data_IF_377856251216
#
_entry.id   IF_377856251216
#
_cell.length_a   1.000
_cell.length_b   1.000
_cell.length_c   1.000
_cell.angle_alpha   90.00
_cell.angle_beta   90.00
_cell.angle_gamma   90.00
#
_symmetry.space_group_name_H-M   'P 1'
#
loop_
_entity.id
_entity.type
_entity.pdbx_description
1 polymer ?
#
# COMPACT_ATOMS: atom_id res chain seq x y z
N UNK A 1 -3.17 7.87 -17.53
CA UNK A 1 -1.56 7.37 -17.79
C UNK A 1 -0.89 7.95 -16.49
N UNK A 2 0.25 7.19 -16.70
CA UNK A 2 0.99 7.49 -15.59
C UNK A 2 2.11 7.95 -15.88
N UNK A 3 2.96 9.73 -15.38
CA UNK A 3 4.06 10.37 -15.86
C UNK A 3 5.37 9.69 -15.81
N UNK A 4 6.13 9.76 -16.43
CA UNK A 4 7.67 9.21 -17.00
C UNK A 4 8.12 8.71 -15.94
N UNK A 5 7.98 9.66 -14.71
CA UNK A 5 8.68 10.02 -13.74
C UNK A 5 7.84 9.03 -12.36
N UNK A 6 7.26 8.39 -12.66
CA UNK A 6 6.48 7.48 -11.94
C UNK A 6 7.47 6.39 -12.16
N UNK A 7 7.55 5.84 -10.59
CA UNK A 7 7.59 4.27 -10.61
C UNK A 7 6.74 3.64 -9.35
N UNK A 8 6.75 2.58 -10.29
CA UNK A 8 5.63 1.07 -9.44
C UNK A 8 6.30 0.66 -8.22
N UNK A 9 5.67 0.47 -7.01
CA UNK A 9 6.18 -0.21 -5.89
C UNK A 9 5.25 -0.96 -5.30
N UNK A 10 5.62 -2.38 -5.10
CA UNK A 10 4.62 -3.36 -4.76
C UNK A 10 5.33 -3.92 -3.20
N UNK A 11 4.43 -3.61 -2.15
CA UNK A 11 4.52 -3.98 -0.81
C UNK A 11 3.98 -5.46 -0.83
N UNK A 12 4.23 -6.28 0.17
CA UNK A 12 3.85 -7.78 0.52
C UNK A 12 3.96 -7.84 2.08
N UNK A 13 2.35 -8.49 1.99
CA UNK A 13 2.61 -9.33 3.66
C UNK A 13 2.14 -10.61 3.49
N UNK A 14 3.10 -11.23 4.32
CA UNK A 14 2.84 -12.69 4.35
C UNK A 14 2.08 -13.37 5.40
N UNK A 15 1.23 -13.41 5.00
CA UNK A 15 -0.64 -13.60 6.35
C UNK A 15 -0.41 -14.79 6.88
N UNK A 16 -0.54 -15.09 7.86
CA UNK A 16 -0.17 -16.00 8.44
C UNK A 16 -2.02 -16.55 8.77
N UNK A 17 -2.58 -16.06 8.99
CA UNK A 17 -3.87 -15.28 9.37
C UNK A 17 -5.50 -16.22 8.01
N UNK A 18 -5.95 -16.95 8.25
CA UNK A 18 -7.55 -17.52 7.29
C UNK A 18 -8.24 -16.96 7.56
N UNK A 19 -8.27 -15.68 6.37
CA UNK A 19 -9.32 -14.75 5.77
C UNK A 19 -9.20 -14.86 4.55
N UNK A 20 -10.88 -14.75 3.84
CA UNK A 20 -11.07 -14.90 2.75
C UNK A 20 -9.98 -14.38 1.54
N UNK A 21 -9.24 -13.30 1.55
CA UNK A 21 -8.36 -13.01 0.65
C UNK A 21 -7.27 -13.68 0.16
N UNK A 22 -6.69 -14.15 2.09
CA UNK A 22 -5.27 -15.18 2.16
C UNK A 22 -5.62 -16.43 1.59
N UNK A 23 -7.01 -16.85 1.55
CA UNK A 23 -6.73 -18.20 0.56
C UNK A 23 -6.92 -18.18 -1.18
N UNK A 24 -7.28 -17.49 -1.50
CA UNK A 24 -7.49 -17.05 -2.51
C UNK A 24 -6.12 -16.48 -3.90
N UNK A 25 -5.40 -15.75 -2.72
CA UNK A 25 -3.91 -14.91 -3.68
C UNK A 25 -2.88 -15.45 -2.46
N UNK A 26 -3.25 -16.22 -1.05
CA UNK A 26 -1.80 -16.56 -0.63
C UNK A 26 -0.80 -15.55 -0.21
N UNK A 27 -1.22 -14.33 0.25
CA UNK A 27 -0.97 -13.20 0.53
C UNK A 27 -1.45 -11.66 0.43
N UNK A 28 -0.98 -11.02 1.42
CA UNK A 28 -1.62 -9.40 0.90
C UNK A 28 -0.77 -8.74 0.45
N UNK A 29 -1.06 -7.55 -0.91
CA UNK A 29 -0.52 -6.91 -1.73
C UNK A 29 -1.16 -5.45 -1.34
N UNK A 30 -0.33 -4.50 -1.68
CA UNK A 30 -0.23 -3.14 -1.77
C UNK A 30 0.38 -2.58 -3.24
N UNK A 31 0.14 -2.10 -4.17
CA UNK A 31 0.58 -1.52 -5.35
C UNK A 31 0.64 -0.54 -5.53
N UNK A 32 1.84 0.63 -5.42
CA UNK A 32 1.60 1.55 -5.48
C UNK A 32 2.43 2.26 -7.01
N UNK A 33 1.88 3.49 -7.21
CA UNK A 33 2.11 4.49 -8.58
C UNK A 33 3.12 5.60 -7.33
N UNK A 34 4.39 6.11 -7.44
CA UNK A 34 4.70 6.57 -6.88
C UNK A 34 5.42 7.93 -7.77
N UNK A 35 5.42 9.38 -7.51
CA UNK A 35 6.45 10.01 -8.31
C UNK A 35 7.67 10.02 -7.72
N UNK A 36 8.83 9.70 -8.41
CA UNK A 36 10.12 9.07 -8.00
C UNK A 36 10.77 10.06 -7.14
N UNK A 37 10.85 11.53 -7.39
CA UNK A 37 11.34 12.39 -6.66
C UNK A 37 11.01 12.92 -5.85
N UNK A 38 9.68 13.48 -5.68
CA UNK A 38 8.83 14.00 -4.81
C UNK A 38 8.39 12.68 -3.18
N UNK A 39 8.01 11.51 -4.00
CA UNK A 39 7.94 10.56 -2.97
C UNK A 39 6.22 10.31 -2.93
N UNK A 40 5.61 10.89 -3.64
CA UNK A 40 4.03 11.32 -3.22
C UNK A 40 3.63 10.02 -4.47
N UNK A 41 2.66 9.25 -3.26
CA UNK A 41 1.86 8.55 -4.28
C UNK A 41 0.71 8.88 -5.39
N UNK A 42 0.64 8.70 -6.39
CA UNK A 42 -0.31 9.21 -7.40
C UNK A 42 -1.47 7.71 -7.77
N UNK A 43 -0.97 6.53 -7.19
CA UNK A 43 -2.14 6.00 -7.17
C UNK A 43 -2.10 4.30 -6.50
N UNK A 44 -2.84 3.69 -5.76
CA UNK A 44 -3.05 2.42 -5.18
C UNK A 44 -4.18 1.94 -5.28
N UNK A 45 -3.60 0.33 -5.31
CA UNK A 45 -4.67 -0.54 -5.18
C UNK A 45 -4.07 -1.79 -4.25
N UNK A 46 -5.14 -2.71 -3.59
CA UNK A 46 -4.77 -3.66 -3.01
C UNK A 46 -5.67 -4.78 -3.19
N UNK A 47 -4.62 -6.03 -2.89
CA UNK A 47 -6.01 -7.10 -3.06
C UNK A 47 -7.17 -7.11 -2.60
N UNK A 48 -8.07 -6.98 -2.83
CA UNK A 48 -9.21 -7.24 -2.37
C UNK A 48 -10.20 -7.91 -3.27
N UNK A 49 -11.43 -8.58 -2.64
CA UNK A 49 -12.36 -9.73 -2.91
C UNK A 49 -13.74 -8.33 -3.30
N UNK A 50 -13.60 -7.23 -2.70
CA UNK A 50 -14.56 -6.32 -2.82
C UNK A 50 -13.96 -4.70 -3.51
N UNK A 51 -14.21 -4.44 -4.51
CA UNK A 51 -13.96 -2.59 -5.01
C UNK A 51 -13.94 -2.04 -4.06
N UNK A 52 -15.02 -1.33 -3.45
CA UNK A 52 -15.04 -0.65 -2.52
C UNK A 52 -14.26 -0.71 -1.78
N UNK A 53 -12.69 -1.93 -1.05
CA UNK A 53 -12.10 -2.05 -0.63
C UNK A 53 -10.85 -1.36 -0.61
N UNK A 54 -10.64 -1.89 -2.02
CA UNK A 54 -9.28 -1.05 -2.68
C UNK A 54 -9.07 0.09 -2.78
N UNK A 55 -10.74 0.52 -3.14
CA UNK A 55 -11.17 2.15 -3.56
C UNK A 55 -10.58 2.96 -2.28
N UNK A 56 -11.07 2.19 -1.20
CA UNK A 56 -11.03 2.88 0.15
C UNK A 56 -9.56 3.00 0.40
N UNK A 57 -9.12 1.78 0.03
CA UNK A 57 -7.56 1.72 0.63
C UNK A 57 -6.95 2.73 -0.25
N UNK A 58 -7.00 2.91 -2.08
CA UNK A 58 -6.52 4.56 -2.88
C UNK A 58 -6.71 5.68 -2.29
N UNK A 59 -7.76 5.69 -1.76
CA UNK A 59 -8.21 7.22 -1.25
C UNK A 59 -7.59 7.80 -0.08
N UNK A 60 -6.70 6.72 0.92
CA UNK A 60 -6.52 6.19 2.23
C UNK A 60 -4.82 7.25 1.58
N UNK A 61 -4.28 6.48 0.38
CA UNK A 61 -2.79 6.87 -0.06
C UNK A 61 -2.61 7.98 -0.84
N UNK A 62 -3.88 7.86 -1.94
CA UNK A 62 -3.82 8.78 -3.34
C UNK A 62 -2.96 10.66 -2.69
N UNK A 63 -2.34 11.05 -3.51
CA UNK A 63 -2.45 12.04 -3.44
C UNK A 63 -1.27 12.65 -1.26
N UNK A 64 -0.74 11.61 -0.87
CA UNK A 64 0.01 11.41 0.33
C UNK A 64 1.36 10.68 0.31
N UNK A 65 2.64 11.60 1.01
CA UNK A 65 4.03 11.18 0.32
C UNK A 65 4.11 9.66 1.19
N UNK A 66 4.62 8.90 0.38
CA UNK A 66 5.25 7.32 0.93
C UNK A 66 6.37 7.07 2.34
N UNK A 67 6.74 8.55 1.98
CA UNK A 67 7.86 8.90 3.30
C UNK A 67 7.07 9.22 4.46
N UNK A 68 5.98 9.43 4.59
CA UNK A 68 5.28 10.12 5.60
C UNK A 68 4.36 8.38 6.32
N UNK A 69 5.54 7.77 7.06
CA UNK A 69 5.33 6.79 7.25
C UNK A 69 4.04 5.93 8.02
N UNK A 70 4.60 7.32 9.51
CA UNK A 70 3.98 7.22 10.83
C UNK A 70 2.61 7.62 10.73
N UNK A 71 2.06 8.82 9.87
CA UNK A 71 1.05 9.39 9.72
C UNK A 71 -0.30 7.98 8.64
N UNK A 72 0.95 7.78 7.91
CA UNK A 72 0.26 6.28 6.63
C UNK A 72 -0.60 5.63 7.53
N UNK A 73 0.06 4.84 8.98
CA UNK A 73 -0.17 4.13 9.68
C UNK A 73 -1.02 4.34 10.47
N UNK A 74 -1.12 5.76 11.15
CA UNK A 74 -2.26 6.28 11.93
C UNK A 74 -3.15 6.03 11.17
N UNK A 75 -3.46 6.40 10.05
CA UNK A 75 -4.78 6.93 9.18
C UNK A 75 -5.32 5.09 8.99
N UNK A 76 -4.48 4.17 8.18
CA UNK A 76 -5.14 2.52 8.68
C UNK A 76 -5.17 2.17 9.67
N UNK A 77 -4.70 2.68 11.09
CA UNK A 77 -5.05 2.08 12.56
C UNK A 77 -6.42 2.74 13.09
N UNK A 78 -6.64 4.37 12.11
CA UNK A 78 -7.91 4.90 12.78
C UNK A 78 -9.02 4.87 11.39
N UNK A 79 -8.70 4.26 10.88
CA UNK A 79 -9.76 4.31 9.45
C UNK A 79 -10.03 2.98 8.89
N UNK A 80 -9.15 2.04 9.01
CA UNK A 80 -9.61 0.71 8.40
C UNK A 80 -9.67 -0.43 9.08
N UNK A 81 -11.01 -0.29 9.41
CA UNK A 81 -11.16 -1.70 10.54
C UNK A 81 -11.39 -3.19 9.46
N UNK A 82 -10.70 -3.40 8.81
CA UNK A 82 -10.70 -4.26 8.03
C UNK A 82 -10.12 -5.59 8.33
N UNK A 83 -10.44 -7.09 7.92
CA UNK A 83 -9.74 -7.95 8.37
C UNK A 83 -8.15 -8.01 7.89
N UNK A 84 -7.96 -7.16 7.08
CA UNK A 84 -6.77 -7.16 6.27
C UNK A 84 -6.16 -5.98 6.65
N UNK A 85 -6.00 -5.49 7.99
CA UNK A 85 -5.87 -3.88 9.00
C UNK A 85 -4.31 -4.08 9.15
N UNK A 86 -3.66 -5.07 9.64
CA UNK A 86 -2.72 -5.48 9.96
C UNK A 86 -1.11 -6.14 8.90
N UNK A 87 -2.05 -6.32 8.01
CA UNK A 87 -1.32 -7.10 6.48
C UNK A 87 -1.28 -5.77 5.25
N UNK A 88 -1.87 -4.67 5.48
CA UNK A 88 -2.20 -3.17 4.71
C UNK A 88 -0.93 -2.87 5.62
N UNK A 89 -0.51 -2.72 6.87
CA UNK A 89 0.31 -2.05 7.61
C UNK A 89 1.54 -2.42 7.50
N UNK A 90 1.90 -3.77 7.41
CA UNK A 90 2.77 -4.25 6.81
C UNK A 90 3.32 -4.47 5.38
N UNK A 91 2.36 -4.70 4.84
CA UNK A 91 2.98 -4.49 3.07
C UNK A 91 3.15 -3.08 3.12
N UNK A 92 2.75 -1.88 3.33
CA UNK A 92 2.75 -0.73 3.28
C UNK A 92 4.38 0.02 3.36
N UNK A 93 4.14 -0.87 5.01
CA UNK A 93 5.85 -0.78 5.24
C UNK A 93 6.80 -1.27 4.51
N UNK A 94 7.09 -2.84 3.84
CA UNK A 94 7.39 -2.92 2.93
C UNK A 94 7.82 -2.04 1.71
N UNK A 95 6.66 -1.37 1.11
CA UNK A 95 6.68 -0.93 0.28
C UNK A 95 7.47 0.42 0.47
N UNK A 96 7.53 1.01 1.64
CA UNK A 96 8.14 2.17 1.95
C UNK A 96 9.57 2.03 1.79
N UNK A 97 10.24 0.74 2.65
CA UNK A 97 11.52 0.11 2.58
C UNK A 97 12.12 0.00 1.14
N UNK A 98 11.59 -0.62 0.03
CA UNK A 98 11.47 -1.20 -1.31
C UNK A 98 11.79 0.71 -1.69
N UNK A 99 11.07 1.64 -1.96
CA UNK A 99 11.51 3.08 -1.69
C UNK A 99 12.40 3.48 -1.59
N UNK A 100 12.82 3.70 0.07
CA UNK A 100 14.19 4.19 0.31
C UNK A 100 15.38 3.72 -0.21
N UNK A 101 15.31 2.41 -0.33
CA UNK A 101 16.23 1.64 -1.07
C UNK A 101 16.22 2.32 -2.98
N UNK A 102 15.49 2.49 -3.60
CA UNK A 102 15.32 3.24 -5.23
C UNK A 102 16.10 4.82 -4.68
N UNK A 103 15.66 5.41 -3.20
CA UNK A 103 16.33 6.63 -3.42
C UNK A 103 17.40 6.81 -2.82
N UNK A 104 18.17 5.77 -2.34
CA UNK A 104 19.53 5.53 -1.87
C UNK A 104 20.79 4.72 -2.82
N UNK A 105 20.21 4.78 -4.39
CA UNK A 105 20.73 4.39 -5.23
C UNK A 105 21.31 5.41 -5.95
#
# INVERSE_FOLDING_TARGET
MFPDNSIYIVGESKTSTNNAITQQYNGFFIALVVNRDSGEILDAECTSTIDITSNFVKAMFTSKYITDLDFLLEEIESRYFGSSQKALMVAFKNANIKYLQIMNK
#
